data_IF_743651129535
#
_entry.id   IF_743651129535
#
_cell.length_a   1.000
_cell.length_b   1.000
_cell.length_c   1.000
_cell.angle_alpha   90.00
_cell.angle_beta   90.00
_cell.angle_gamma   90.00
#
_symmetry.space_group_name_H-M   'P 1'
#
loop_
_entity.id
_entity.type
_entity.pdbx_description
1 polymer ?
#
# COMPACT_ATOMS: atom_id res chain seq x y z
N UNK A 1 -42.40 37.37 -6.63
CA UNK A 1 -41.48 36.54 -5.85
C UNK A 1 -41.20 35.65 -7.35
N UNK A 2 -39.68 36.25 -7.30
CA UNK A 2 -39.08 35.41 -8.56
C UNK A 2 -38.97 33.83 -8.18
N UNK A 3 -39.43 32.94 -8.94
CA UNK A 3 -39.26 31.75 -8.91
C UNK A 3 -37.74 31.40 -9.30
N UNK A 4 -36.69 30.86 -8.49
CA UNK A 4 -35.59 30.14 -8.90
C UNK A 4 -35.77 29.14 -9.45
N UNK A 5 -34.71 28.93 -10.85
CA UNK A 5 -35.05 27.92 -12.03
C UNK A 5 -34.58 26.53 -11.42
N UNK A 6 -34.02 26.36 -10.31
CA UNK A 6 -32.96 24.88 -10.18
C UNK A 6 -33.22 24.36 -8.53
N UNK A 7 -34.96 24.24 -8.22
CA UNK A 7 -35.50 23.51 -7.07
C UNK A 7 -35.12 21.81 -7.54
N UNK A 8 -34.47 21.19 -7.99
CA UNK A 8 -34.72 19.76 -7.99
C UNK A 8 -35.74 19.27 -7.73
N UNK A 9 -36.61 18.95 -8.03
CA UNK A 9 -38.32 18.36 -7.65
C UNK A 9 -37.86 17.40 -6.52
N UNK A 10 -38.49 17.30 -5.45
CA UNK A 10 -38.59 16.79 -4.40
C UNK A 10 -38.45 15.19 -4.29
N UNK A 11 -37.56 14.16 -4.11
CA UNK A 11 -37.61 12.72 -4.32
C UNK A 11 -39.40 12.22 -3.48
N UNK A 12 -40.38 11.40 -3.89
CA UNK A 12 -41.22 10.61 -3.42
C UNK A 12 -40.45 10.08 -2.60
N UNK A 13 -42.03 10.17 -1.73
CA UNK A 13 -41.41 9.25 -0.31
C UNK A 13 -41.48 7.52 -0.40
N UNK A 14 -40.33 6.88 -1.08
CA UNK A 14 -39.99 5.60 -0.44
C UNK A 14 -38.50 5.67 -0.03
N UNK A 15 -37.72 6.69 -0.09
CA UNK A 15 -36.96 6.62 1.28
C UNK A 15 -35.49 6.17 0.71
N UNK A 16 -35.62 5.45 -0.64
CA UNK A 16 -34.28 5.12 -0.78
C UNK A 16 -33.78 5.60 -2.00
N UNK A 17 -32.09 6.49 -1.04
CA UNK A 17 -31.23 7.12 -2.33
C UNK A 17 -30.27 6.75 -3.05
N UNK A 18 -30.44 6.47 -4.20
CA UNK A 18 -29.50 5.36 -5.36
C UNK A 18 -28.54 6.57 -5.94
N UNK A 19 -27.31 6.22 -5.62
CA UNK A 19 -25.96 6.57 -6.33
C UNK A 19 -26.61 6.84 -7.49
N UNK A 20 -26.32 8.07 -8.29
CA UNK A 20 -26.69 8.54 -9.75
C UNK A 20 -25.34 7.90 -10.36
N UNK A 21 -25.18 7.36 -11.76
CA UNK A 21 -24.14 6.14 -12.35
C UNK A 21 -23.44 6.83 -12.22
N UNK A 22 -23.32 8.48 -12.74
CA UNK A 22 -21.33 9.14 -12.35
C UNK A 22 -20.95 9.06 -11.43
N UNK A 23 -21.69 8.70 -10.12
CA UNK A 23 -21.02 8.28 -8.90
C UNK A 23 -19.97 6.85 -8.99
N UNK A 24 -21.15 5.98 -9.42
CA UNK A 24 -20.52 4.95 -9.35
C UNK A 24 -19.56 4.73 -10.26
N UNK A 25 -19.55 4.77 -11.55
CA UNK A 25 -18.49 5.13 -12.43
C UNK A 25 -17.11 6.01 -11.82
N UNK A 26 -17.06 6.89 -10.98
CA UNK A 26 -16.23 7.46 -10.08
C UNK A 26 -15.55 6.54 -9.29
N UNK A 27 -16.49 5.99 -8.65
CA UNK A 27 -15.55 4.61 -7.49
C UNK A 27 -15.20 3.96 -8.45
N UNK A 28 -15.60 2.93 -9.33
CA UNK A 28 -14.87 2.24 -9.98
C UNK A 28 -13.81 2.81 -10.28
N UNK A 29 -13.76 3.97 -11.41
CA UNK A 29 -12.50 3.89 -11.45
C UNK A 29 -11.28 4.27 -10.62
N UNK A 30 -11.60 5.45 -9.25
CA UNK A 30 -10.76 5.00 -8.29
C UNK A 30 -10.50 3.51 -7.78
N UNK A 31 -11.70 2.35 -7.65
CA UNK A 31 -11.26 1.40 -7.02
C UNK A 31 -10.18 0.76 -7.98
N UNK A 32 -10.25 0.91 -9.30
CA UNK A 32 -9.27 0.22 -10.31
C UNK A 32 -7.64 0.95 -10.50
N UNK A 33 -7.73 1.99 -9.88
CA UNK A 33 -6.34 2.86 -9.90
C UNK A 33 -5.85 2.48 -8.76
N UNK A 34 -6.62 2.55 -7.83
CA UNK A 34 -6.17 1.73 -6.19
C UNK A 34 -5.73 0.11 -6.33
N UNK A 35 -6.38 -0.61 -7.17
CA UNK A 35 -5.80 -1.71 -6.92
C UNK A 35 -4.13 -2.11 -8.23
N UNK A 36 -4.57 -0.79 -9.12
CA UNK A 36 -2.85 -0.71 -9.91
C UNK A 36 -2.01 -0.34 -9.03
N UNK A 37 -2.29 0.56 -8.66
CA UNK A 37 -1.23 0.89 -7.34
C UNK A 37 -0.94 -0.03 -6.44
N UNK A 38 -1.49 -0.82 -6.07
CA UNK A 38 -1.38 -2.00 -4.93
C UNK A 38 -0.22 -2.96 -5.99
N UNK A 39 -0.90 -3.32 -7.13
CA UNK A 39 0.37 -4.16 -7.70
C UNK A 39 1.53 -3.86 -7.74
N UNK A 40 1.58 -2.52 -8.35
CA UNK A 40 3.09 -1.39 -8.86
C UNK A 40 3.80 -1.41 -6.96
N UNK A 41 3.12 -1.71 -6.14
CA UNK A 41 3.51 -1.66 -4.45
C UNK A 41 4.00 -2.51 -4.24
N UNK A 42 3.67 -4.17 -4.55
CA UNK A 42 3.84 -5.21 -4.33
C UNK A 42 5.19 -5.80 -5.31
N UNK A 43 5.38 -5.16 -6.51
CA UNK A 43 5.91 -5.51 -7.17
C UNK A 43 7.28 -5.01 -7.25
N UNK A 44 7.50 -3.63 -6.40
CA UNK A 44 8.50 -2.70 -5.90
C UNK A 44 8.84 -3.63 -4.18
N UNK A 45 7.72 -3.97 -3.65
CA UNK A 45 8.45 -4.57 -2.56
C UNK A 45 9.17 -5.71 -2.81
N UNK A 46 8.31 -6.94 -3.54
CA UNK A 46 9.43 -8.11 -4.25
C UNK A 46 10.53 -7.39 -4.60
N UNK A 47 11.17 -6.34 -5.48
CA UNK A 47 12.62 -6.19 -5.81
C UNK A 47 13.04 -5.95 -4.82
N UNK A 48 13.14 -5.41 -3.25
CA UNK A 48 13.36 -4.39 -2.36
C UNK A 48 13.94 -5.99 -1.25
N UNK A 49 12.85 -7.14 -1.32
CA UNK A 49 13.34 -8.20 -1.01
C UNK A 49 14.50 -8.90 -1.79
N UNK A 50 14.64 -9.24 -2.82
CA UNK A 50 15.41 -9.92 -3.72
C UNK A 50 16.61 -9.18 -3.72
N UNK A 51 16.85 -7.33 -3.65
CA UNK A 51 17.91 -6.75 -3.32
C UNK A 51 18.90 -6.82 -1.89
N UNK A 52 17.26 -6.97 -1.06
CA UNK A 52 18.13 -7.02 0.21
C UNK A 52 18.81 -8.49 0.40
N UNK A 53 17.82 -9.31 -0.17
CA UNK A 53 18.68 -11.31 0.33
C UNK A 53 19.69 -10.78 -0.46
N UNK A 54 19.96 -10.45 -1.90
CA UNK A 54 21.46 -10.57 -2.53
C UNK A 54 22.59 -9.85 -2.51
N UNK A 55 21.99 -8.67 -1.60
CA UNK A 55 23.04 -7.59 -1.40
C UNK A 55 24.01 -8.40 0.58
N UNK A 56 22.93 -9.27 0.71
CA UNK A 56 23.74 -9.47 1.86
C UNK A 56 23.85 -8.17 3.22
N UNK A 57 23.23 -7.36 2.94
CA UNK A 57 23.38 -6.27 3.82
C UNK A 57 22.58 -6.59 4.67
N UNK A 58 22.47 -5.67 6.38
CA UNK A 58 21.50 -5.97 7.22
C UNK A 58 19.96 -4.74 7.13
N UNK A 59 19.35 -5.56 7.34
CA UNK A 59 18.28 -4.13 7.07
C UNK A 59 18.21 -2.62 7.93
N UNK A 60 19.28 -2.45 9.08
CA UNK A 60 19.45 -1.19 9.58
C UNK A 60 20.48 -0.65 7.98
N UNK A 61 21.20 -1.03 7.73
CA UNK A 61 22.08 -0.41 6.18
C UNK A 61 21.35 -0.51 5.19
N UNK A 62 20.34 -1.31 4.92
CA UNK A 62 19.42 -1.47 3.85
C UNK A 62 18.76 -0.61 3.67
N UNK A 63 18.45 0.27 4.75
CA UNK A 63 16.86 1.22 4.88
C UNK A 63 18.35 2.52 4.10
N UNK A 64 19.45 2.89 4.61
CA UNK A 64 20.42 3.69 3.70
C UNK A 64 20.33 3.71 2.58
N UNK A 65 19.67 3.36 1.54
CA UNK A 65 19.39 3.14 -0.01
C UNK A 65 18.16 3.20 -0.29
N UNK A 66 17.26 3.47 0.81
CA UNK A 66 15.71 3.19 0.44
C UNK A 66 14.95 4.37 1.34
N UNK A 67 13.77 4.63 0.71
CA UNK A 67 12.45 5.24 1.34
C UNK A 67 12.21 4.95 2.72
N UNK A 68 12.35 3.52 2.64
CA UNK A 68 11.84 2.72 3.93
C UNK A 68 12.47 3.13 5.39
N UNK A 69 12.05 2.74 6.82
CA UNK A 69 12.78 2.64 7.79
C UNK A 69 13.10 1.23 7.45
N UNK A 70 13.79 0.92 9.03
CA UNK A 70 14.08 -1.02 9.09
C UNK A 70 13.00 -1.12 9.51
N UNK A 71 12.05 -0.37 10.03
CA UNK A 71 10.27 -1.59 10.67
C UNK A 71 10.15 -1.92 9.28
N UNK A 72 9.88 -1.19 8.61
CA UNK A 72 8.84 -1.23 7.27
C UNK A 72 10.09 -2.28 6.12
N UNK A 73 10.87 -2.14 6.16
CA UNK A 73 12.24 -3.15 5.39
C UNK A 73 11.89 -4.46 6.25
N UNK A 74 11.67 -4.79 7.17
CA UNK A 74 11.64 -6.46 8.01
C UNK A 74 10.45 -6.44 7.67
N UNK A 75 8.87 -5.99 7.85
CA UNK A 75 7.55 -6.21 7.20
C UNK A 75 7.84 -6.32 5.84
N UNK A 76 8.68 -6.59 4.55
CA UNK A 76 8.57 -6.53 3.71
C UNK A 76 9.65 -8.20 3.52
N UNK A 77 10.22 -7.99 4.12
CA UNK A 77 11.62 -9.22 4.09
C UNK A 77 10.85 -10.86 4.46
N UNK A 78 9.94 -10.30 5.67
CA UNK A 78 9.10 -11.12 6.69
C UNK A 78 7.66 -11.68 5.45
N UNK A 79 7.31 -10.43 4.36
CA UNK A 79 6.20 -10.96 3.30
C UNK A 79 7.10 -11.97 2.15
N UNK A 80 8.19 -11.64 1.86
CA UNK A 80 8.75 -12.39 0.90
C UNK A 80 9.81 -13.68 1.34
N UNK A 81 9.69 -13.72 2.69
CA UNK A 81 10.51 -14.80 3.28
C UNK A 81 11.87 -14.89 3.47
N UNK A 82 12.29 -13.37 3.18
CA UNK A 82 14.10 -13.09 3.31
C UNK A 82 14.29 -13.12 5.25
N UNK A 83 15.54 -13.98 4.94
CA UNK A 83 16.00 -14.16 6.48
C UNK A 83 16.65 -12.88 6.99
N UNK A 84 16.68 -12.38 8.36
CA UNK A 84 17.65 -11.11 8.46
C UNK A 84 18.92 -11.93 9.01
N UNK A 85 20.34 -11.54 8.49
CA UNK A 85 21.45 -11.37 8.86
C UNK A 85 21.49 -11.33 10.66
N UNK A 86 21.04 -12.39 11.50
CA UNK A 86 21.49 -12.25 12.65
C UNK A 86 23.04 -11.50 12.99
N UNK A 87 23.72 -10.64 13.64
CA UNK A 87 24.34 -10.11 14.58
C UNK A 87 25.08 -12.07 14.79
N UNK A 88 26.13 -12.07 14.79
CA UNK A 88 26.52 -13.12 15.80
C UNK A 88 26.90 -12.68 16.95
N UNK A 89 25.97 -13.51 17.74
CA UNK A 89 26.28 -13.27 18.90
C UNK A 89 27.34 -14.29 19.75
N UNK A 90 28.01 -13.47 20.49
CA UNK A 90 29.57 -13.74 21.12
C UNK A 90 29.65 -14.81 21.95
N UNK A 91 28.59 -15.63 22.17
CA UNK A 91 28.97 -17.33 22.38
C UNK A 91 29.31 -17.96 21.33
N UNK A 92 29.25 -17.60 20.20
CA UNK A 92 30.26 -18.51 18.95
C UNK A 92 31.66 -18.80 19.09
N UNK A 93 32.01 -17.32 19.31
CA UNK A 93 33.74 -17.39 19.24
C UNK A 93 34.45 -18.25 20.27
N UNK A 94 34.17 -18.90 21.03
CA UNK A 94 34.73 -19.97 21.93
C UNK A 94 34.72 -21.59 21.30
N UNK A 95 34.98 -22.00 20.24
CA UNK A 95 35.81 -23.49 20.16
C UNK A 95 37.34 -23.63 19.36
#
# INVERSE_FOLDING_TARGET
>A
MTAHPNTPDKPDASGEWEPPQRMLDAEKAMNDAAKEAERLRHEYRKVLAEELEASGLSMYRFQEHTPYTEQTINGIAKEYGVKPKRKPTVRSIKS
#
